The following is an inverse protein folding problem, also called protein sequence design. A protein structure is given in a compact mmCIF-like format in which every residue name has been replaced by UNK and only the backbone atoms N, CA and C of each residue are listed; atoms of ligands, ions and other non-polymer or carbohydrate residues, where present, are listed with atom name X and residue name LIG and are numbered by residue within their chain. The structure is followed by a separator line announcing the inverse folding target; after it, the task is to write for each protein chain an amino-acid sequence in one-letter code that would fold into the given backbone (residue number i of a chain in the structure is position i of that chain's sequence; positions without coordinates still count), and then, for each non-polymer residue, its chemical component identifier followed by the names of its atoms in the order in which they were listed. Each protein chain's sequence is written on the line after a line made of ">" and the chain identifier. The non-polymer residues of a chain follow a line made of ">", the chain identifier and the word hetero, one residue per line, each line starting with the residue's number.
data_IF_428102871494
#
_entry.id   IF_428102871494
#
_cell.length_a   1.000
_cell.length_b   1.000
_cell.length_c   1.000
_cell.angle_alpha   90.00
_cell.angle_beta   90.00
_cell.angle_gamma   90.00
#
_symmetry.space_group_name_H-M   'P 1'
#
loop_
_entity.id
_entity.type
_entity.pdbx_description
1 polymer ?
#
# COMPACT_ATOMS: atom_id res chain seq x y z
N UNK A 1 -56.82 35.53 20.32
CA UNK A 1 -56.32 34.42 19.57
C UNK A 1 -55.76 33.18 20.26
N UNK A 2 -56.23 31.94 20.66
CA UNK A 2 -55.61 31.21 21.81
C UNK A 2 -54.35 30.06 21.33
N UNK A 3 -53.34 30.03 22.14
CA UNK A 3 -52.51 28.92 22.54
C UNK A 3 -53.26 27.67 22.81
N UNK A 4 -52.93 26.46 22.39
CA UNK A 4 -52.24 25.23 22.74
C UNK A 4 -53.35 24.64 23.83
N UNK A 5 -53.34 23.02 23.16
CA UNK A 5 -52.97 22.16 24.72
C UNK A 5 -52.70 21.15 23.87
N UNK A 6 -51.39 20.70 24.33
CA UNK A 6 -50.67 19.11 24.31
C UNK A 6 -51.78 18.20 24.43
N UNK A 7 -51.12 17.08 24.02
CA UNK A 7 -51.64 15.62 23.81
C UNK A 7 -50.17 15.02 24.14
N UNK A 8 -50.09 14.52 25.57
CA UNK A 8 -49.09 13.18 26.14
C UNK A 8 -49.54 11.94 25.73
N UNK A 9 -48.81 11.34 25.34
CA UNK A 9 -49.30 10.04 25.51
C UNK A 9 -47.69 9.09 25.06
N UNK A 10 -47.06 8.33 26.03
CA UNK A 10 -46.25 7.73 26.19
C UNK A 10 -46.10 6.32 25.68
N UNK A 11 -45.59 5.75 24.80
CA UNK A 11 -45.45 4.44 24.88
C UNK A 11 -43.93 3.70 24.53
N UNK A 12 -43.66 3.81 25.85
CA UNK A 12 -42.28 3.37 25.72
C UNK A 12 -42.73 1.36 25.27
N UNK A 13 -42.07 0.91 24.58
CA UNK A 13 -41.82 -0.50 24.63
C UNK A 13 -40.40 -0.90 23.87
N UNK A 14 -39.37 -1.72 24.84
CA UNK A 14 -38.09 -2.20 24.60
C UNK A 14 -38.44 -2.82 23.07
N UNK A 15 -36.91 -3.06 22.17
CA UNK A 15 -36.63 -4.59 22.08
C UNK A 15 -35.30 -4.37 21.05
N UNK A 16 -34.49 -4.97 22.37
CA UNK A 16 -32.89 -4.96 21.82
C UNK A 16 -32.82 -5.32 20.55
N UNK A 17 -31.95 -4.78 19.62
CA UNK A 17 -31.35 -5.55 18.70
C UNK A 17 -29.84 -4.86 18.42
N UNK A 18 -29.28 -6.41 18.85
CA UNK A 18 -27.77 -5.93 19.20
C UNK A 18 -27.06 -5.93 17.21
N UNK A 19 -26.76 -4.90 17.24
CA UNK A 19 -26.07 -4.81 15.54
C UNK A 19 -24.85 -5.83 15.88
N UNK A 20 -24.67 -7.35 15.43
CA UNK A 20 -23.94 -7.54 15.55
C UNK A 20 -22.76 -7.38 14.28
N UNK A 21 -21.79 -6.28 15.05
CA UNK A 21 -20.62 -6.04 14.29
C UNK A 21 -20.03 -7.40 14.06
N UNK A 22 -20.37 -8.12 12.99
CA UNK A 22 -20.15 -8.77 12.25
C UNK A 22 -18.69 -8.17 11.68
N UNK A 23 -17.47 -8.00 12.65
CA UNK A 23 -16.13 -8.01 12.15
C UNK A 23 -15.95 -8.69 11.19
N UNK A 24 -16.32 -8.55 9.52
CA UNK A 24 -15.85 -9.39 8.74
C UNK A 24 -14.08 -9.36 9.11
N UNK A 25 -13.58 -10.14 9.73
CA UNK A 25 -12.33 -10.86 9.40
C UNK A 25 -12.21 -11.22 8.52
N UNK A 26 -11.28 -10.02 7.67
CA UNK A 26 -11.16 -10.24 6.30
C UNK A 26 -10.56 -11.13 6.33
N UNK A 27 -10.82 -12.30 5.48
CA UNK A 27 -10.05 -13.91 5.03
C UNK A 27 -9.30 -12.84 4.27
N UNK A 28 -7.84 -12.89 4.68
CA UNK A 28 -7.02 -12.22 4.00
C UNK A 28 -6.53 -13.92 2.94
N UNK A 29 -6.94 -13.02 1.56
CA UNK A 29 -7.13 -14.70 0.21
C UNK A 29 -5.58 -14.78 0.48
N UNK A 30 -5.52 -16.05 0.72
CA UNK A 30 -4.28 -16.59 1.14
C UNK A 30 -3.72 -16.13 -0.32
N UNK A 31 -2.07 -15.78 -0.12
CA UNK A 31 -1.42 -15.27 -1.60
C UNK A 31 -1.25 -16.88 -1.86
N UNK A 32 -1.69 -16.83 -3.32
CA UNK A 32 -1.20 -17.94 -4.09
C UNK A 32 0.22 -18.23 -4.62
N UNK A 33 0.76 -17.06 -4.31
CA UNK A 33 1.98 -16.54 -4.35
C UNK A 33 2.89 -17.10 -3.36
N UNK A 34 4.54 -17.72 -3.11
CA UNK A 34 4.79 -18.19 -2.46
C UNK A 34 5.34 -17.04 -1.29
N UNK A 35 5.66 -16.74 -0.16
CA UNK A 35 6.49 -15.79 0.64
C UNK A 35 7.67 -15.42 0.18
N UNK A 36 7.99 -13.84 -0.39
CA UNK A 36 8.86 -13.82 -0.97
C UNK A 36 10.33 -14.33 0.09
N UNK A 37 11.68 -13.79 -0.27
CA UNK A 37 12.87 -14.46 0.68
C UNK A 37 12.95 -12.74 1.59
N UNK A 38 13.44 -13.04 2.83
CA UNK A 38 13.38 -12.41 3.73
C UNK A 38 14.60 -10.74 3.06
N UNK A 39 15.14 -11.32 2.42
CA UNK A 39 16.30 -10.01 2.00
C UNK A 39 15.43 -9.19 1.26
N UNK A 40 14.69 -9.46 0.14
CA UNK A 40 13.98 -8.97 -0.51
C UNK A 40 12.24 -8.14 0.18
N UNK A 41 12.27 -8.33 1.05
CA UNK A 41 11.38 -7.62 2.44
C UNK A 41 12.13 -6.65 3.19
N UNK A 42 13.28 -7.00 3.79
CA UNK A 42 14.33 -6.08 4.46
C UNK A 42 14.37 -4.83 3.66
N UNK A 43 14.77 -5.23 1.99
CA UNK A 43 15.15 -4.20 1.62
C UNK A 43 13.83 -3.53 1.20
N UNK A 44 12.69 -3.80 0.85
CA UNK A 44 11.77 -3.19 0.84
C UNK A 44 11.19 -2.16 1.62
N UNK A 45 12.00 -2.62 3.23
CA UNK A 45 11.30 -1.67 4.55
C UNK A 45 12.78 -0.69 4.60
N UNK A 46 13.72 -0.96 4.00
CA UNK A 46 14.44 0.02 3.55
C UNK A 46 14.33 1.61 3.10
N UNK A 47 13.12 1.01 1.58
CA UNK A 47 13.10 2.00 0.69
C UNK A 47 11.71 2.91 1.83
N UNK A 48 11.01 1.77 2.16
CA UNK A 48 9.67 2.00 2.59
C UNK A 48 10.65 3.41 3.50
N UNK A 49 11.18 3.57 4.57
CA UNK A 49 11.62 4.50 6.04
C UNK A 49 12.24 5.47 4.84
N UNK A 50 13.17 5.05 4.00
CA UNK A 50 14.03 6.36 2.99
C UNK A 50 12.05 7.22 2.31
N UNK A 51 11.65 6.55 1.42
CA UNK A 51 11.00 7.84 1.37
C UNK A 51 10.15 8.23 2.22
N UNK A 52 9.36 7.73 3.20
CA UNK A 52 8.75 8.06 3.97
C UNK A 52 9.00 9.16 5.36
N UNK A 53 10.26 9.19 5.08
CA UNK A 53 11.42 9.85 6.18
C UNK A 53 11.11 11.15 6.42
N UNK A 54 10.82 11.89 5.78
CA UNK A 54 10.33 13.33 5.73
C UNK A 54 11.61 14.30 5.61
N UNK A 55 12.46 13.67 4.64
CA UNK A 55 13.55 13.94 4.11
C UNK A 55 13.28 14.29 2.55
N UNK A 56 14.03 15.10 2.14
CA UNK A 56 14.50 14.95 0.68
C UNK A 56 15.19 14.00 0.24
N UNK A 57 14.82 12.62 -0.52
CA UNK A 57 15.77 11.80 -0.63
C UNK A 57 16.42 11.86 -2.09
N UNK A 58 17.55 11.61 -2.72
CA UNK A 58 18.18 11.45 -4.04
C UNK A 58 17.72 10.27 -4.93
N UNK A 59 17.40 10.66 -5.95
CA UNK A 59 17.66 9.37 -6.74
C UNK A 59 18.48 8.38 -6.49
N UNK A 60 19.56 8.52 -6.21
CA UNK A 60 20.80 7.77 -6.26
C UNK A 60 21.07 6.84 -4.98
N UNK A 61 20.17 7.70 -3.71
CA UNK A 61 19.95 6.69 -2.93
C UNK A 61 18.75 5.87 -2.71
N UNK A 62 17.72 6.28 -3.86
CA UNK A 62 16.68 5.33 -4.10
C UNK A 62 17.43 4.27 -5.16
N UNK A 63 18.17 4.58 -6.05
CA UNK A 63 19.07 3.51 -6.71
C UNK A 63 19.37 2.67 -6.07
N UNK A 64 20.39 2.67 -4.75
CA UNK A 64 21.16 2.17 -4.46
C UNK A 64 20.10 0.95 -3.53
N UNK A 65 18.94 0.99 -3.19
CA UNK A 65 18.31 0.29 -2.39
C UNK A 65 17.27 -0.60 -3.48
N UNK A 66 16.68 0.44 -4.30
CA UNK A 66 16.26 -0.52 -5.75
C UNK A 66 17.28 -1.33 -6.26
N UNK A 67 18.37 -1.59 -6.97
CA UNK A 67 19.39 -2.17 -6.99
C UNK A 67 19.35 -3.73 -6.25
N UNK A 68 19.33 -3.57 -4.84
CA UNK A 68 19.44 -4.42 -3.72
C UNK A 68 17.78 -5.23 -3.91
N UNK A 69 16.80 -4.79 -3.94
CA UNK A 69 15.34 -4.70 -4.36
C UNK A 69 15.21 -5.83 -5.25
N UNK A 70 15.87 -5.27 -6.52
CA UNK A 70 15.91 -6.34 -7.95
C UNK A 70 16.95 -7.64 -7.92
N UNK A 71 18.20 -7.36 -7.33
CA UNK A 71 18.52 -8.50 -6.93
C UNK A 71 18.21 -9.71 -6.60
N UNK A 72 17.26 -9.49 -5.53
CA UNK A 72 16.55 -10.30 -4.27
C UNK A 72 14.97 -10.49 -4.74
N UNK A 73 14.54 -10.03 -5.86
CA UNK A 73 12.97 -10.38 -6.25
C UNK A 73 12.54 -11.65 -6.49
N UNK A 74 11.52 -11.80 -6.38
CA UNK A 74 11.04 -12.87 -6.79
C UNK A 74 10.69 -13.21 -8.04
N UNK A 75 10.77 -14.57 -8.50
CA UNK A 75 10.75 -15.19 -10.38
C UNK A 75 9.27 -14.18 -11.13
N UNK A 76 8.05 -14.00 -9.86
CA UNK A 76 7.07 -13.44 -10.12
C UNK A 76 6.57 -11.64 -10.62
N UNK A 77 7.83 -11.33 -9.79
CA UNK A 77 7.77 -9.89 -9.40
C UNK A 77 9.63 -9.23 -10.33
N UNK A 78 10.27 -10.43 -10.72
CA UNK A 78 11.91 -9.84 -11.37
C UNK A 78 11.74 -8.97 -12.50
N UNK A 79 10.49 -8.87 -13.36
CA UNK A 79 10.92 -8.44 -14.58
C UNK A 79 10.10 -6.69 -14.40
N UNK A 80 9.17 -6.55 -13.43
CA UNK A 80 8.38 -5.47 -13.23
C UNK A 80 9.90 -4.64 -12.09
N UNK A 81 10.47 -5.37 -11.00
CA UNK A 81 11.78 -4.67 -10.34
C UNK A 81 12.95 -4.53 -10.99
N UNK A 82 13.01 -5.21 -12.42
CA UNK A 82 14.16 -4.55 -13.02
C UNK A 82 13.58 -3.01 -14.07
N UNK A 83 12.41 -3.12 -14.20
CA UNK A 83 11.72 -1.55 -15.35
C UNK A 83 11.80 -0.75 -14.31
N UNK A 84 11.35 -0.86 -13.04
CA UNK A 84 11.69 -0.03 -11.93
C UNK A 84 13.07 0.65 -11.68
N UNK A 85 14.29 0.02 -11.91
CA UNK A 85 15.50 -0.12 -11.61
C UNK A 85 15.56 0.93 -12.75
N UNK A 86 15.54 0.32 -14.17
CA UNK A 86 16.15 0.80 -15.22
C UNK A 86 15.28 2.30 -15.26
N UNK A 87 13.96 2.38 -14.53
CA UNK A 87 13.58 4.03 -14.89
C UNK A 87 13.70 4.51 -14.06
N UNK A 88 14.56 4.11 -12.68
CA UNK A 88 15.48 5.24 -11.49
C UNK A 88 16.92 5.49 -12.10
N UNK A 89 17.59 5.01 -12.84
CA UNK A 89 18.93 4.96 -13.99
C UNK A 89 18.52 5.52 -14.54
N UNK A 90 17.31 6.03 -15.66
CA UNK A 90 17.23 7.01 -16.52
C UNK A 90 16.58 8.11 -15.85
N UNK A 91 16.14 7.96 -14.97
CA UNK A 91 15.70 9.82 -14.01
C UNK A 91 17.32 10.06 -13.21
N UNK A 92 18.41 9.55 -12.72
CA UNK A 92 19.39 9.65 -12.57
C UNK A 92 20.19 10.50 -13.67
N UNK A 93 20.12 9.92 -14.92
CA UNK A 93 20.84 10.69 -16.28
C UNK A 93 19.61 11.41 -16.80
N UNK A 94 18.90 12.08 -15.93
CA UNK A 94 17.84 13.61 -16.37
C UNK A 94 16.64 13.33 -17.35
N UNK A 95 16.44 11.76 -17.71
CA UNK A 95 15.14 11.56 -18.86
C UNK A 95 13.98 12.07 -17.27
N UNK A 96 13.46 13.39 -17.84
CA UNK A 96 12.13 13.50 -17.02
C UNK A 96 10.54 13.00 -17.71
N UNK A 97 10.91 12.22 -18.79
CA UNK A 97 9.56 11.52 -19.49
C UNK A 97 9.75 9.88 -18.78
N UNK A 98 9.72 9.44 -17.88
CA UNK A 98 9.62 8.39 -16.96
C UNK A 98 8.60 8.08 -16.79
N UNK A 99 7.92 9.84 -15.81
CA UNK A 99 7.06 9.92 -14.93
C UNK A 99 5.96 8.96 -15.86
N UNK A 100 5.99 9.78 -17.16
CA UNK A 100 4.67 9.69 -17.96
C UNK A 100 4.61 8.07 -18.85
N UNK A 101 5.74 7.13 -17.93
CA UNK A 101 5.78 6.21 -19.19
C UNK A 101 4.96 5.07 -18.37
N UNK A 102 3.73 4.75 -19.51
CA UNK A 102 2.32 3.59 -18.60
C UNK A 102 3.30 2.50 -18.03
N UNK A 103 4.42 1.66 -18.73
CA UNK A 103 4.85 0.57 -18.52
C UNK A 103 5.80 0.71 -17.04
N UNK A 104 6.37 1.78 -17.02
CA UNK A 104 7.12 2.20 -15.37
C UNK A 104 6.00 2.01 -14.50
N UNK A 105 4.81 3.37 -14.44
CA UNK A 105 3.67 3.19 -14.29
C UNK A 105 3.18 1.84 -13.57
N UNK A 106 2.82 0.71 -14.45
CA UNK A 106 2.42 -0.51 -13.85
C UNK A 106 3.14 -1.50 -13.34
N UNK A 107 4.92 -1.31 -13.56
CA UNK A 107 6.05 -1.96 -13.13
C UNK A 107 6.00 -1.76 -11.43
N UNK A 108 5.93 -0.63 -11.04
CA UNK A 108 5.69 -0.32 -10.00
C UNK A 108 4.38 -0.17 -9.00
N UNK A 109 3.34 -0.55 -9.40
CA UNK A 109 2.28 -0.52 -9.04
C UNK A 109 2.46 -1.84 -8.81
N UNK A 110 2.94 -3.01 -9.35
CA UNK A 110 2.62 -4.19 -9.74
C UNK A 110 4.34 -4.86 -8.27
N UNK A 111 5.26 -4.14 -8.30
CA UNK A 111 6.26 -4.06 -7.08
C UNK A 111 5.27 -3.56 -5.72
N UNK A 112 4.94 -2.71 -5.65
CA UNK A 112 3.79 -2.18 -3.76
C UNK A 112 3.18 -3.15 -3.52
N UNK A 113 2.62 -3.71 -4.97
CA UNK A 113 1.57 -4.60 -4.68
C UNK A 113 1.93 -6.08 -3.68
N UNK A 114 3.05 -6.61 -4.71
CA UNK A 114 4.09 -7.76 -3.99
C UNK A 114 4.41 -7.56 -2.81
N UNK A 115 5.06 -5.91 -2.80
CA UNK A 115 5.56 -5.87 -1.09
C UNK A 115 4.29 -6.12 -0.44
N UNK A 116 3.30 -4.86 -0.63
CA UNK A 116 2.01 -4.74 0.50
C UNK A 116 1.54 -6.76 1.04
N UNK A 117 1.69 -7.56 -0.44
CA UNK A 117 0.80 -8.98 -0.17
C UNK A 117 2.10 -9.62 0.66
N UNK A 118 3.28 -10.01 0.21
CA UNK A 118 3.90 -10.73 0.14
C UNK A 118 4.59 -10.11 1.73
N UNK A 119 5.06 -9.17 2.09
CA UNK A 119 6.03 -8.20 2.93
C UNK A 119 5.19 -7.13 4.60
N UNK A 120 3.89 -7.17 3.88
CA UNK A 120 3.10 -6.03 4.80
C UNK A 120 3.85 -4.47 4.26
N UNK A 121 4.17 -4.32 3.57
CA UNK A 121 4.52 -2.79 3.38
C UNK A 121 3.99 -2.08 2.30
N UNK A 122 3.73 -0.94 2.40
CA UNK A 122 3.37 0.05 1.87
C UNK A 122 1.73 0.12 1.81
N UNK A 123 1.24 -0.75 2.69
CA UNK A 123 0.02 -0.57 3.20
C UNK A 123 -0.92 0.39 3.77
N UNK A 124 -1.93 1.17 2.83
CA UNK A 124 -2.75 2.67 2.88
C UNK A 124 -3.66 2.09 4.33
N UNK A 125 -3.55 1.25 5.37
CA UNK A 125 -4.57 1.27 6.39
C UNK A 125 -3.38 1.50 7.60
N UNK A 126 -2.91 2.29 7.24
CA UNK A 126 -2.16 3.21 8.62
C UNK A 126 -2.81 4.73 8.38
N UNK A 127 -3.68 5.05 7.85
CA UNK A 127 -4.46 5.97 7.95
C UNK A 127 -5.74 5.88 8.07
N UNK A 128 -5.93 5.52 9.64
CA UNK A 128 -6.82 5.80 9.70
C UNK A 128 -7.02 5.95 11.63
#
# INVERSE_FOLDING_TARGET
>A
MTQSPRKLAPIALLLSAALLVTGCSGSSKKNVLPDPKKAFCDKGKEYEALITSGKKVSVDEQLAIVREINANAPKDIAADTQVFLSALERVSNGDKRVVDDAQVREAIVNVNRRFAQGCGLFDRKSAI
#
